data_IF_421600430004
#
_entry.id   IF_421600430004
#
_cell.length_a   1.000
_cell.length_b   1.000
_cell.length_c   1.000
_cell.angle_alpha   90.00
_cell.angle_beta   90.00
_cell.angle_gamma   90.00
#
_symmetry.space_group_name_H-M   'P 1'
#
loop_
_entity.id
_entity.type
_entity.pdbx_description
1 polymer ?
#
# COMPACT_ATOMS: atom_id res chain seq x y z
N UNK A 1 3.72 -29.54 -23.62
CA UNK A 1 4.44 -28.79 -22.75
C UNK A 1 3.74 -27.92 -21.83
N UNK A 2 3.45 -28.50 -20.43
CA UNK A 2 2.81 -28.28 -19.07
C UNK A 2 3.77 -27.20 -18.09
N UNK A 3 2.73 -26.79 -17.55
CA UNK A 3 3.61 -25.60 -16.61
C UNK A 3 3.13 -25.97 -15.25
N UNK A 4 3.50 -26.51 -14.69
CA UNK A 4 3.21 -26.71 -12.97
C UNK A 4 3.38 -25.80 -12.25
N UNK A 5 2.77 -24.78 -11.76
CA UNK A 5 3.29 -23.48 -10.84
C UNK A 5 2.87 -23.86 -9.45
N UNK A 6 3.53 -23.77 -8.16
CA UNK A 6 3.72 -24.34 -6.84
C UNK A 6 3.71 -23.05 -6.84
N UNK A 7 3.40 -22.05 -5.76
CA UNK A 7 3.42 -20.56 -5.40
C UNK A 7 3.53 -20.66 -4.00
N UNK A 8 4.54 -20.59 -3.32
CA UNK A 8 4.80 -20.29 -2.11
C UNK A 8 5.20 -18.90 -2.27
N UNK A 9 4.72 -17.65 -0.68
CA UNK A 9 4.68 -16.52 -0.68
C UNK A 9 6.34 -15.91 -1.04
N UNK A 10 7.17 -16.14 -1.55
CA UNK A 10 8.36 -15.62 -1.88
C UNK A 10 9.12 -16.35 -2.90
N UNK A 11 8.54 -17.67 -3.54
CA UNK A 11 9.40 -18.83 -4.54
C UNK A 11 8.16 -19.30 -5.37
N UNK A 12 8.73 -18.97 -6.75
CA UNK A 12 8.08 -19.56 -7.83
C UNK A 12 9.03 -20.91 -8.37
N UNK A 13 8.22 -21.88 -8.31
CA UNK A 13 8.86 -23.01 -8.88
C UNK A 13 8.93 -23.54 -10.16
N UNK A 14 9.20 -23.46 -11.45
CA UNK A 14 8.73 -23.81 -12.73
C UNK A 14 9.93 -25.20 -13.47
N UNK A 15 8.29 -25.91 -13.22
CA UNK A 15 9.44 -27.02 -13.92
C UNK A 15 9.40 -26.97 -15.77
N UNK A 16 9.94 -27.05 -16.45
CA UNK A 16 9.72 -27.62 -17.53
C UNK A 16 9.94 -28.96 -17.73
N UNK A 17 8.55 -29.95 -18.06
CA UNK A 17 8.63 -31.55 -18.58
C UNK A 17 8.50 -31.21 -19.84
N UNK A 18 9.91 -31.85 -20.52
CA UNK A 18 10.00 -32.24 -22.06
C UNK A 18 9.28 -33.66 -22.25
N UNK A 19 7.93 -34.19 -22.38
CA UNK A 19 7.53 -35.17 -22.19
C UNK A 19 8.11 -36.43 -23.95
N UNK A 20 9.40 -35.82 -24.10
CA UNK A 20 9.87 -36.93 -25.20
C UNK A 20 11.12 -37.77 -24.92
N UNK A 21 11.81 -37.16 -23.83
CA UNK A 21 12.42 -37.68 -23.04
C UNK A 21 12.13 -37.85 -21.44
N UNK A 22 12.15 -39.14 -20.93
CA UNK A 22 12.75 -39.88 -19.97
C UNK A 22 13.68 -40.35 -19.71
N UNK A 23 14.72 -40.69 -18.26
CA UNK A 23 14.05 -40.84 -16.92
C UNK A 23 14.71 -39.14 -16.30
N UNK A 24 13.68 -38.29 -16.06
CA UNK A 24 13.97 -37.40 -14.62
C UNK A 24 15.32 -37.00 -14.15
N UNK A 25 15.66 -36.41 -15.06
CA UNK A 25 17.00 -35.16 -15.35
C UNK A 25 16.73 -33.89 -15.01
N UNK A 26 16.23 -33.54 -13.33
CA UNK A 26 16.09 -32.17 -12.90
C UNK A 26 17.43 -31.32 -13.45
N UNK A 27 17.58 -30.64 -14.76
CA UNK A 27 18.78 -30.00 -15.14
C UNK A 27 18.72 -28.83 -14.59
N UNK A 28 17.82 -27.79 -13.88
CA UNK A 28 18.06 -26.93 -13.29
C UNK A 28 17.17 -26.15 -12.22
N UNK A 29 17.60 -25.93 -11.17
CA UNK A 29 16.57 -24.87 -10.51
C UNK A 29 16.78 -23.94 -10.39
N UNK A 30 15.71 -23.05 -11.14
CA UNK A 30 15.81 -21.81 -11.41
C UNK A 30 14.85 -20.95 -10.35
N UNK A 31 15.79 -20.84 -8.94
CA UNK A 31 15.05 -19.76 -8.17
C UNK A 31 14.86 -18.12 -8.92
N UNK A 32 13.69 -18.31 -9.20
CA UNK A 32 12.96 -16.58 -9.25
C UNK A 32 12.46 -16.25 -7.82
N UNK A 33 13.52 -15.34 -7.18
CA UNK A 33 13.02 -14.46 -6.29
C UNK A 33 11.58 -13.62 -6.66
N UNK A 34 10.66 -14.02 -6.70
CA UNK A 34 9.31 -12.86 -6.96
C UNK A 34 9.93 -12.15 -5.86
N UNK A 35 9.62 -10.92 -5.66
CA UNK A 35 10.35 -9.86 -5.10
C UNK A 35 8.57 -9.22 -4.78
N UNK A 36 7.98 -9.36 -3.24
CA UNK A 36 6.61 -9.02 -3.16
C UNK A 36 6.42 -7.96 -4.13
N UNK A 37 4.76 -7.95 -4.34
CA UNK A 37 3.83 -6.48 -5.05
C UNK A 37 4.16 -5.97 -3.97
N UNK A 38 4.53 -4.27 -3.90
CA UNK A 38 4.62 -3.49 -2.90
C UNK A 38 3.84 -3.11 -2.47
N UNK A 39 2.82 -2.77 -3.41
CA UNK A 39 1.07 -2.60 -3.34
C UNK A 39 0.71 -3.40 -2.16
N UNK A 40 0.82 -4.59 -2.83
CA UNK A 40 0.10 -6.09 -1.95
C UNK A 40 0.59 -5.69 -0.78
N UNK A 41 1.86 -5.59 -0.48
CA UNK A 41 2.33 -5.77 0.67
C UNK A 41 2.26 -4.68 1.96
N UNK A 42 1.97 -3.71 1.18
CA UNK A 42 1.51 -2.03 2.45
C UNK A 42 -0.50 -2.40 2.02
N UNK A 43 -0.86 -2.43 1.46
CA UNK A 43 -2.76 -2.79 1.21
C UNK A 43 -2.84 -3.45 1.27
N UNK A 44 -2.57 -5.10 0.93
CA UNK A 44 -3.03 -6.24 0.78
C UNK A 44 -3.55 -6.19 2.56
N UNK A 45 -4.83 -6.94 2.61
CA UNK A 45 -5.31 -7.36 3.68
C UNK A 45 -6.79 -8.00 3.73
N UNK A 46 -7.38 -8.21 5.00
CA UNK A 46 -8.49 -9.17 4.58
C UNK A 46 -10.17 -8.33 4.22
N UNK A 47 -9.64 -6.67 4.43
CA UNK A 47 -10.51 -5.29 3.87
C UNK A 47 -10.01 -5.04 2.60
N UNK A 48 -9.03 -5.36 1.98
CA UNK A 48 -8.66 -4.74 1.06
C UNK A 48 -8.30 -5.55 -0.57
N UNK A 49 -8.75 -5.03 -1.43
CA UNK A 49 -8.80 -5.59 -2.83
C UNK A 49 -7.28 -4.78 -3.87
N UNK A 50 -6.14 -5.53 -3.56
CA UNK A 50 -5.11 -4.72 -4.42
C UNK A 50 -4.86 -5.29 -5.30
N UNK A 51 -5.79 -5.58 -6.85
CA UNK A 51 -5.43 -5.51 -7.96
C UNK A 51 -5.47 -3.89 -8.56
N UNK A 52 -6.24 -3.75 -9.83
CA UNK A 52 -5.98 -2.57 -10.85
C UNK A 52 -7.52 -2.15 -10.86
N UNK A 53 -8.38 -1.11 -10.01
CA UNK A 53 -7.82 -1.08 -8.88
C UNK A 53 -7.52 -1.38 -7.94
N UNK A 54 -7.09 -0.86 -6.26
CA UNK A 54 -6.53 -1.36 -5.12
C UNK A 54 -7.45 -0.34 -4.02
N UNK A 55 -8.22 -1.06 -4.00
CA UNK A 55 -9.41 -0.63 -3.21
C UNK A 55 -9.27 -0.69 -1.76
N UNK A 56 -8.89 0.38 -0.72
CA UNK A 56 -8.41 0.08 0.92
C UNK A 56 -9.81 0.35 1.99
N UNK A 57 -10.36 -0.38 2.41
CA UNK A 57 -11.87 -0.21 3.00
C UNK A 57 -11.30 0.53 4.44
N UNK A 58 -9.87 -0.53 5.00
CA UNK A 58 -9.90 -0.28 6.06
C UNK A 58 -7.62 -0.78 5.96
N UNK A 59 -7.08 0.36 6.79
CA UNK A 59 -5.57 0.10 6.58
C UNK A 59 -4.91 1.00 7.76
N UNK A 60 -4.53 -0.08 8.76
CA UNK A 60 -3.89 0.79 10.13
C UNK A 60 -2.50 0.90 9.99
N UNK A 61 -1.84 0.95 8.96
CA UNK A 61 -0.39 1.12 8.39
C UNK A 61 0.79 0.57 9.47
N UNK A 62 2.29 0.94 9.23
CA UNK A 62 2.83 -0.22 9.65
C UNK A 62 4.24 0.55 9.77
N UNK A 63 5.50 -0.35 9.17
CA UNK A 63 6.81 0.22 8.73
C UNK A 63 6.54 1.27 7.01
N UNK A 64 6.78 2.36 7.66
CA UNK A 64 6.99 3.72 6.78
C UNK A 64 7.71 3.20 5.29
N UNK A 65 8.55 2.58 5.39
CA UNK A 65 9.55 1.79 3.98
C UNK A 65 8.72 1.42 3.08
N UNK A 66 7.98 0.27 3.88
CA UNK A 66 6.93 -0.29 3.13
C UNK A 66 5.98 0.56 2.52
N UNK A 67 5.64 1.24 2.71
CA UNK A 67 4.20 2.44 2.78
C UNK A 67 4.83 3.15 1.24
N UNK A 68 6.30 3.71 1.80
CA UNK A 68 6.99 4.52 0.75
C UNK A 68 7.03 3.55 -0.57
N UNK A 69 7.68 2.39 -0.60
CA UNK A 69 7.86 1.58 -1.91
C UNK A 69 6.47 1.18 -2.24
N UNK A 70 5.39 1.10 -1.90
CA UNK A 70 4.19 1.04 -2.36
C UNK A 70 3.75 2.26 -3.16
N UNK A 71 3.72 3.43 -1.96
CA UNK A 71 3.63 5.16 -3.09
C UNK A 71 4.79 5.26 -4.21
N UNK A 72 5.66 4.55 -4.51
CA UNK A 72 6.61 4.63 -5.60
C UNK A 72 5.92 3.55 -6.60
N UNK A 73 5.48 2.91 -6.64
CA UNK A 73 4.99 1.77 -7.30
C UNK A 73 3.94 2.08 -7.77
N UNK A 74 3.08 2.44 -6.88
CA UNK A 74 2.15 3.51 -7.56
C UNK A 74 1.74 4.62 -8.57
N UNK A 75 3.31 5.64 -7.83
CA UNK A 75 3.55 6.17 -9.08
C UNK A 75 3.94 5.99 -10.26
N UNK A 76 4.56 4.77 -10.25
CA UNK A 76 5.19 4.64 -12.03
C UNK A 76 4.69 3.49 -12.49
N UNK A 77 3.28 3.57 -11.69
CA UNK A 77 2.46 2.13 -12.59
C UNK A 77 0.84 2.98 -13.06
N UNK A 78 -0.02 1.70 -13.82
CA UNK A 78 -1.33 2.62 -13.68
C UNK A 78 -1.82 1.76 -12.96
N UNK A 79 -1.61 1.51 -11.95
CA UNK A 79 -2.80 1.33 -10.11
C UNK A 79 -3.36 2.61 -10.08
N UNK A 80 -4.32 2.70 -9.64
CA UNK A 80 -5.23 3.30 -9.33
C UNK A 80 -5.35 3.15 -7.57
N UNK A 81 -5.17 3.73 -6.79
CA UNK A 81 -5.18 3.30 -5.22
C UNK A 81 -6.73 4.39 -4.92
N UNK A 82 -8.01 3.41 -4.49
CA UNK A 82 -9.21 3.93 -3.81
C UNK A 82 -9.08 3.78 -2.34
N UNK A 83 -9.21 5.19 -1.87
CA UNK A 83 -9.61 5.07 -0.53
C UNK A 83 -10.83 4.84 0.12
N UNK A 84 -11.95 4.15 0.44
CA UNK A 84 -13.07 3.52 0.53
C UNK A 84 -13.27 3.38 2.33
N UNK A 85 -12.25 4.27 3.09
CA UNK A 85 -12.20 4.06 4.44
C UNK A 85 -11.39 4.36 5.09
N UNK A 86 -11.28 3.53 6.23
CA UNK A 86 -10.25 4.29 7.31
C UNK A 86 -8.33 3.75 6.45
N UNK A 87 -7.71 4.67 6.63
CA UNK A 87 -6.48 4.93 5.89
C UNK A 87 -5.18 5.28 7.28
N UNK A 88 -4.99 4.60 7.87
CA UNK A 88 -4.21 5.63 9.40
C UNK A 88 -2.53 5.25 8.98
N UNK A 89 -2.05 6.05 9.54
CA UNK A 89 -0.74 6.60 10.07
C UNK A 89 0.23 6.07 8.85
N UNK A 90 0.94 5.23 8.43
CA UNK A 90 1.90 5.33 6.97
C UNK A 90 0.77 4.58 6.35
N UNK A 91 -0.16 4.45 6.13
CA UNK A 91 -1.08 3.94 4.92
C UNK A 91 -1.50 5.97 4.85
N UNK A 92 -2.04 6.87 5.05
CA UNK A 92 -2.04 8.48 5.30
C UNK A 92 -0.56 8.63 4.00
N UNK A 93 0.57 8.50 5.01
CA UNK A 93 1.56 8.91 4.15
C UNK A 93 1.94 8.02 2.44
N UNK A 94 1.42 6.95 2.06
CA UNK A 94 1.58 6.50 0.87
C UNK A 94 0.39 7.14 -0.59
N UNK A 95 -0.88 7.21 0.52
CA UNK A 95 -1.77 8.02 -0.41
C UNK A 95 -1.68 9.21 -0.21
N UNK A 96 -0.43 10.19 0.74
CA UNK A 96 -0.54 11.22 -0.04
C UNK A 96 0.71 11.26 -0.60
N UNK A 97 1.87 10.22 -0.63
CA UNK A 97 2.86 10.75 -1.75
C UNK A 97 2.55 10.44 -3.17
N UNK A 98 1.62 8.92 -3.22
CA UNK A 98 1.24 8.82 -4.90
C UNK A 98 -0.24 9.43 -4.70
N UNK A 99 -0.51 10.73 -4.66
CA UNK A 99 -2.18 11.34 -4.58
C UNK A 99 -2.72 11.86 -5.96
N UNK A 100 -1.56 12.02 -6.84
CA UNK A 100 -1.99 11.94 -8.46
C UNK A 100 -2.45 10.92 -8.66
N UNK A 101 -2.47 9.50 -8.11
CA UNK A 101 -3.24 8.56 -8.35
C UNK A 101 -3.98 7.70 -7.15
N UNK A 102 -4.72 8.39 -6.54
CA UNK A 102 -5.59 8.14 -5.46
C UNK A 102 -6.81 8.87 -5.44
N UNK A 103 -8.33 8.64 -5.83
CA UNK A 103 -8.94 8.83 -5.60
C UNK A 103 -9.92 8.60 -3.93
N UNK A 104 -10.63 9.29 -3.61
CA UNK A 104 -11.08 8.84 -2.10
C UNK A 104 -12.99 8.95 -2.28
N UNK A 105 -13.66 7.91 -1.50
CA UNK A 105 -14.57 7.90 -1.53
C UNK A 105 -15.70 8.73 -0.05
N UNK A 106 -16.72 8.94 0.12
CA UNK A 106 -17.50 9.42 1.10
C UNK A 106 -16.85 8.80 2.55
N UNK A 107 -16.15 7.18 2.20
CA UNK A 107 -16.18 7.00 3.34
C UNK A 107 -14.50 7.06 3.92
N UNK A 108 -13.76 8.09 3.02
CA UNK A 108 -12.50 7.86 3.60
C UNK A 108 -12.16 8.68 4.56
N UNK A 109 -11.59 8.29 5.43
CA UNK A 109 -10.87 8.48 6.86
C UNK A 109 -9.15 8.80 6.69
N UNK A 110 -8.70 10.09 7.10
CA UNK A 110 -6.71 9.50 7.27
C UNK A 110 -6.77 10.30 8.63
N UNK A 111 -6.16 9.43 9.41
CA UNK A 111 -5.60 9.35 10.65
C UNK A 111 -4.28 9.93 10.92
N UNK A 112 -3.64 10.40 11.53
CA UNK A 112 -2.19 10.85 11.56
C UNK A 112 -2.21 10.77 13.28
N UNK A 113 -0.45 10.40 13.09
CA UNK A 113 0.19 10.56 14.49
C UNK A 113 1.52 10.49 14.35
N UNK A 114 2.21 10.79 15.68
CA UNK A 114 4.03 10.89 15.51
C UNK A 114 4.33 9.62 14.60
N UNK A 115 5.01 9.27 14.25
CA UNK A 115 5.83 8.03 14.23
C UNK A 115 6.94 7.59 15.18
N UNK A 116 7.39 6.72 15.35
CA UNK A 116 8.26 5.71 16.27
C UNK A 116 9.15 5.35 15.76
N UNK A 117 10.12 5.43 16.13
CA UNK A 117 11.30 4.15 15.96
C UNK A 117 11.79 3.58 17.48
N UNK A 118 11.46 2.27 16.82
CA UNK A 118 11.49 1.17 18.12
C UNK A 118 12.62 1.91 19.49
N UNK A 119 12.25 2.00 20.40
CA UNK A 119 12.74 2.14 21.25
C UNK A 119 13.59 3.61 22.14
N UNK A 120 13.56 4.65 21.47
CA UNK A 120 13.58 6.03 21.75
C UNK A 120 12.96 7.34 21.41
N UNK A 121 12.82 7.70 19.91
CA UNK A 121 12.40 9.04 18.96
C UNK A 121 10.74 8.81 18.73
N UNK A 122 10.01 9.56 18.72
CA UNK A 122 8.79 10.13 17.98
C UNK A 122 9.19 11.59 17.55
N UNK A 123 8.69 11.57 16.25
CA UNK A 123 8.73 12.45 15.19
C UNK A 123 7.38 12.52 14.44
N UNK A 124 7.78 14.03 13.62
CA UNK A 124 6.78 14.10 12.94
C UNK A 124 6.93 13.53 11.77
N UNK A 125 6.10 12.68 10.96
CA UNK A 125 6.01 11.80 9.72
C UNK A 125 6.28 12.85 8.66
N UNK A 126 6.72 12.68 7.65
CA UNK A 126 6.83 13.30 6.25
C UNK A 126 5.94 13.00 5.96
N UNK A 127 4.89 14.46 5.64
CA UNK A 127 3.51 14.43 4.44
C UNK A 127 4.04 15.72 3.75
N UNK A 128 2.75 16.00 2.94
CA UNK A 128 3.56 16.87 1.96
C UNK A 128 3.18 18.63 2.45
N UNK A 129 3.27 19.48 2.18
CA UNK A 129 3.35 20.74 3.45
C UNK A 129 1.45 21.09 3.67
N UNK A 130 0.75 20.80 2.11
CA UNK A 130 -0.47 21.31 2.48
C UNK A 130 -1.39 20.15 3.89
N UNK A 131 -1.24 19.23 3.81
CA UNK A 131 -0.86 18.14 5.24
C UNK A 131 -0.82 18.37 5.83
N UNK A 132 0.61 18.22 6.06
CA UNK A 132 1.31 18.79 7.36
C UNK A 132 0.75 20.42 7.78
N UNK A 133 0.79 21.22 7.15
CA UNK A 133 -0.23 22.41 7.48
C UNK A 133 -1.42 22.35 8.59
N UNK A 134 -2.25 21.31 7.35
CA UNK A 134 -3.54 20.93 7.88
C UNK A 134 -3.69 20.40 9.46
N UNK A 135 -2.60 19.37 9.77
CA UNK A 135 -2.19 18.66 10.75
C UNK A 135 -2.20 19.80 12.04
N UNK A 136 -1.15 20.55 11.65
CA UNK A 136 0.01 21.77 12.48
C UNK A 136 -1.53 22.16 13.03
N UNK A 137 -2.17 23.00 12.19
CA UNK A 137 -3.02 23.98 12.45
C UNK A 137 -4.51 23.42 13.65
N UNK A 138 -3.85 22.21 13.71
CA UNK A 138 -4.85 21.50 14.54
C UNK A 138 -4.64 20.93 15.91
N UNK A 139 -3.16 21.30 16.07
CA UNK A 139 -2.44 20.98 17.40
C UNK A 139 -1.48 19.93 17.04
N UNK A 140 -0.85 19.21 15.96
CA UNK A 140 0.34 18.60 15.31
C UNK A 140 -0.31 17.33 15.40
N UNK A 141 0.73 16.51 15.13
CA UNK A 141 0.75 15.02 15.20
C UNK A 141 0.65 14.48 16.85
N UNK A 142 -0.34 13.79 17.11
CA UNK A 142 -0.22 13.30 18.44
C UNK A 142 0.40 11.77 18.63
N UNK A 143 0.70 11.80 19.99
CA UNK A 143 1.79 10.69 20.63
C UNK A 143 0.76 9.56 21.05
N UNK A 144 -0.17 9.61 21.44
CA UNK A 144 -1.20 8.41 22.14
C UNK A 144 -2.12 8.31 21.31
N UNK A 145 -2.70 8.80 20.51
CA UNK A 145 -4.37 9.29 19.66
C UNK A 145 -3.73 9.00 18.63
N UNK A 146 -4.95 9.39 17.83
CA UNK A 146 -5.15 9.86 16.06
C UNK A 146 -5.83 11.01 16.01
N UNK A 147 -5.28 12.12 15.31
CA UNK A 147 -5.89 12.98 14.56
C UNK A 147 -6.56 12.53 13.07
N UNK A 148 -7.75 12.61 13.36
CA UNK A 148 -8.54 11.78 12.34
C UNK A 148 -9.29 12.98 11.46
N UNK A 149 -8.63 13.14 10.02
CA UNK A 149 -9.23 13.72 8.76
C UNK A 149 -10.49 12.73 8.24
N UNK A 150 -11.53 13.64 8.39
CA UNK A 150 -12.59 12.91 7.39
C UNK A 150 -13.03 13.07 6.36
N UNK A 151 -13.66 12.61 5.48
CA UNK A 151 -13.67 13.16 3.66
C UNK A 151 -14.24 14.22 3.68
N UNK A 152 -14.73 15.19 4.44
CA UNK A 152 -14.95 16.49 4.54
C UNK A 152 -14.26 17.56 3.89
N UNK A 153 -13.34 17.09 5.22
CA UNK A 153 -11.78 17.60 4.55
C UNK A 153 -10.68 17.21 3.68
N UNK A 154 -10.62 15.65 3.84
CA UNK A 154 -9.71 15.26 2.85
C UNK A 154 -10.15 15.61 1.28
N UNK A 155 -11.33 15.75 1.06
CA UNK A 155 -11.62 16.17 -0.65
C UNK A 155 -10.87 17.18 -1.12
N UNK A 156 -10.63 18.34 -0.13
CA UNK A 156 -9.57 19.59 -0.11
C UNK A 156 -8.26 18.80 -0.95
N UNK A 157 -7.70 17.96 -0.40
CA UNK A 157 -6.91 17.34 -0.81
C UNK A 157 -6.44 16.12 -2.28
N UNK A 158 -7.71 15.35 -1.68
CA UNK A 158 -7.26 14.06 -2.62
C UNK A 158 -8.68 14.42 -3.60
N UNK A 159 -8.73 14.03 -4.89
CA UNK A 159 -10.22 14.13 -5.79
C UNK A 159 -10.66 13.18 -5.31
N UNK A 160 -12.11 13.01 -5.52
CA UNK A 160 -12.94 12.32 -4.74
C UNK A 160 -13.29 11.74 -6.17
N UNK A 161 -13.42 10.15 -5.68
CA UNK A 161 -13.64 9.05 -6.71
C UNK A 161 -15.01 9.33 -7.67
N UNK A 162 -15.01 9.29 -8.88
CA UNK A 162 -16.32 9.21 -9.55
C UNK A 162 -17.49 8.23 -8.95
N UNK A 163 -18.91 8.62 -9.02
CA UNK A 163 -19.92 8.07 -8.44
C UNK A 163 -19.44 6.26 -9.47
N UNK A 164 -20.16 5.20 -8.24
CA UNK A 164 -19.04 3.96 -8.94
C UNK A 164 -19.32 3.78 -10.89
N UNK A 165 -17.99 3.17 -10.99
CA UNK A 165 -18.12 1.83 -12.14
C UNK A 165 -18.71 0.48 -11.19
#
# INVERSE_FOLDING_TARGET
MYVFVCVSASIVLALLIDPSTDPIRVRQFFFYYVKEDPIRAAFGGWFSSCGNPCVVTYNKGGPIAIFEEAAHAIRNSDTLLIIDGACKSACAIAADQARDHVCITKKAAFSFHKAYIVGRIRFDPTQSPDIDTWVKDRGGYPTGSFLTMLYEDAKRFWKTCPPQL
#
